data_IF_291473560828
#
_entry.id   IF_291473560828
#
_cell.length_a   1.000
_cell.length_b   1.000
_cell.length_c   1.000
_cell.angle_alpha   90.00
_cell.angle_beta   90.00
_cell.angle_gamma   90.00
#
_symmetry.space_group_name_H-M   'P 1'
#
loop_
_entity.id
_entity.type
_entity.pdbx_description
1 polymer ?
#
# COMPACT_ATOMS: atom_id res chain seq x y z
N UNK A 1 5.18 -22.43 -6.29
CA UNK A 1 4.25 -20.64 -6.21
C UNK A 1 5.35 -20.22 -5.51
N UNK A 2 5.79 -18.88 -6.13
CA UNK A 2 6.71 -17.94 -5.91
C UNK A 2 5.57 -17.17 -4.91
N UNK A 3 6.30 -16.91 -3.84
CA UNK A 3 5.30 -15.49 -2.74
C UNK A 3 5.66 -14.36 -3.26
N UNK A 4 4.81 -13.23 -3.64
CA UNK A 4 5.02 -12.13 -3.71
C UNK A 4 5.08 -10.97 -2.56
N UNK A 5 5.87 -10.88 -2.07
CA UNK A 5 6.44 -10.03 -0.71
C UNK A 5 5.98 -8.81 -1.01
N UNK A 6 5.01 -7.77 -0.47
CA UNK A 6 5.04 -6.32 -0.51
C UNK A 6 5.68 -5.70 0.74
N UNK A 7 6.16 -4.71 0.13
CA UNK A 7 7.19 -4.16 1.05
C UNK A 7 6.57 -2.31 1.42
N UNK A 8 5.90 -2.48 2.88
CA UNK A 8 5.22 -1.01 3.05
C UNK A 8 6.13 -0.41 4.05
N UNK A 9 6.65 0.70 3.56
CA UNK A 9 6.81 1.70 5.00
C UNK A 9 5.52 2.77 5.42
N UNK A 10 5.11 3.15 6.98
CA UNK A 10 4.34 3.41 7.62
C UNK A 10 4.91 4.28 8.52
N UNK A 11 4.83 5.53 8.49
CA UNK A 11 5.29 6.88 8.96
C UNK A 11 3.59 7.28 9.92
N UNK A 12 4.24 7.53 11.30
CA UNK A 12 3.04 7.96 12.27
C UNK A 12 3.17 8.91 12.12
N UNK A 13 2.22 10.11 12.34
CA UNK A 13 2.36 11.58 13.33
C UNK A 13 2.98 11.09 14.63
N UNK A 14 3.86 12.12 14.80
CA UNK A 14 4.39 12.59 15.91
C UNK A 14 3.70 13.82 16.34
N UNK A 15 2.46 14.42 17.07
CA UNK A 15 2.31 15.67 17.47
C UNK A 15 3.27 16.60 18.08
N UNK A 16 4.95 16.10 18.79
CA UNK A 16 5.76 16.64 18.84
C UNK A 16 6.76 17.26 18.11
N UNK A 17 6.74 16.46 16.67
CA UNK A 17 7.54 17.01 15.63
C UNK A 17 7.00 17.30 14.25
N UNK A 18 5.64 17.15 14.03
CA UNK A 18 4.71 17.64 12.77
C UNK A 18 3.58 18.23 13.09
N UNK A 19 3.69 19.85 12.75
CA UNK A 19 2.28 19.95 12.26
C UNK A 19 1.14 19.82 11.54
N UNK A 20 1.96 18.46 10.66
CA UNK A 20 1.10 17.61 10.07
C UNK A 20 0.06 16.47 10.40
N UNK A 21 -1.12 16.65 10.94
CA UNK A 21 -1.80 15.78 11.97
C UNK A 21 -1.51 13.79 10.98
N UNK A 22 -1.64 13.86 9.56
CA UNK A 22 -1.63 12.87 9.04
C UNK A 22 -0.01 12.13 9.20
N UNK A 23 -0.54 10.58 9.55
CA UNK A 23 0.47 9.32 8.71
C UNK A 23 0.50 9.32 7.46
N UNK A 24 1.55 8.42 7.05
CA UNK A 24 2.01 8.34 5.60
C UNK A 24 1.97 6.86 5.62
N UNK A 25 1.85 6.46 4.31
CA UNK A 25 1.94 4.68 4.25
C UNK A 25 3.10 5.03 2.68
N UNK A 26 3.92 4.37 2.27
CA UNK A 26 4.24 4.24 1.06
C UNK A 26 4.90 2.52 0.55
N UNK A 27 4.60 2.16 -0.59
CA UNK A 27 4.67 1.10 -1.05
C UNK A 27 6.20 1.06 -1.47
N UNK A 28 7.52 0.39 -1.21
CA UNK A 28 8.74 0.95 -1.43
C UNK A 28 9.01 0.45 -2.93
N UNK A 29 8.36 -0.45 -3.54
CA UNK A 29 8.73 -0.71 -4.89
C UNK A 29 8.77 -0.21 -5.88
N UNK A 30 6.94 0.39 -5.59
CA UNK A 30 6.12 1.83 -6.57
C UNK A 30 6.43 3.11 -6.12
N UNK A 31 7.36 3.04 -5.26
CA UNK A 31 7.29 4.78 -4.46
C UNK A 31 5.98 5.41 -4.18
N UNK A 32 4.55 4.35 -4.66
CA UNK A 32 3.26 4.97 -4.37
C UNK A 32 2.91 5.28 -3.06
N UNK A 33 2.76 6.32 -2.23
CA UNK A 33 2.50 7.30 -0.85
C UNK A 33 1.57 7.61 -0.83
N UNK A 34 0.65 7.25 0.30
CA UNK A 34 -0.95 8.07 0.63
C UNK A 34 -0.68 8.66 1.94
N UNK A 35 -1.87 9.47 2.20
CA UNK A 35 -1.46 9.54 3.82
C UNK A 35 -2.94 8.89 4.69
N UNK A 36 -2.97 9.37 5.66
CA UNK A 36 -3.89 8.36 6.89
C UNK A 36 -4.40 9.41 7.80
N UNK A 37 -5.57 9.50 8.58
CA UNK A 37 -5.61 10.12 9.63
C UNK A 37 -5.71 9.66 11.19
N UNK A 38 -6.05 8.05 10.68
CA UNK A 38 -6.60 7.23 11.38
C UNK A 38 -5.98 5.67 11.28
N UNK A 39 -6.31 4.78 12.46
CA UNK A 39 -6.39 3.72 12.13
C UNK A 39 -6.81 3.00 11.25
N UNK A 40 -8.36 2.60 11.44
CA UNK A 40 -9.53 2.15 10.41
C UNK A 40 -8.92 2.88 9.06
N UNK A 41 -8.41 4.28 8.71
CA UNK A 41 -8.27 4.51 7.53
C UNK A 41 -6.40 3.82 6.95
N UNK A 42 -5.74 3.45 8.02
CA UNK A 42 -4.58 2.79 7.81
C UNK A 42 -4.61 1.72 7.08
N UNK A 43 -5.71 0.70 8.12
CA UNK A 43 -6.21 -0.84 7.71
C UNK A 43 -6.55 -0.99 6.10
N UNK A 44 -7.82 0.04 5.73
CA UNK A 44 -8.14 0.25 4.63
C UNK A 44 -6.85 0.13 3.31
N UNK A 45 -6.18 0.77 3.85
CA UNK A 45 -4.94 1.33 2.86
C UNK A 45 -4.26 0.26 2.74
N UNK A 46 -3.63 -0.67 3.71
CA UNK A 46 -2.48 -1.90 4.02
C UNK A 46 -3.61 -3.12 2.83
N UNK A 47 -4.85 -3.11 2.96
CA UNK A 47 -5.67 -4.18 2.39
C UNK A 47 -5.18 -3.93 0.98
N UNK A 48 -5.52 -2.04 0.45
CA UNK A 48 -5.54 -1.97 -1.10
C UNK A 48 -3.92 -2.23 -1.05
N UNK A 49 -2.79 -1.88 -1.09
CA UNK A 49 -1.62 -2.15 -1.09
C UNK A 49 -1.30 -3.39 -1.17
N UNK A 50 -1.84 -4.32 -0.42
CA UNK A 50 -1.30 -5.96 -0.33
C UNK A 50 -2.79 -6.54 -1.53
N UNK A 51 -3.78 -6.38 -1.81
CA UNK A 51 -4.80 -7.37 -2.33
C UNK A 51 -4.95 -6.69 -3.97
N UNK A 52 -4.41 -5.82 -3.75
CA UNK A 52 -4.85 -4.56 -5.56
C UNK A 52 -3.71 -5.38 -6.13
N UNK A 53 -2.50 -5.92 -5.96
CA UNK A 53 -1.80 -6.83 -6.61
C UNK A 53 -1.94 -7.94 -7.29
N UNK A 54 -2.62 -8.95 -6.29
CA UNK A 54 -3.33 -10.25 -6.63
C UNK A 54 -4.17 -10.04 -7.83
N UNK A 55 -5.11 -9.43 -7.86
CA UNK A 55 -5.79 -8.79 -8.88
C UNK A 55 -5.36 -8.27 -9.78
N UNK A 56 -4.43 -7.38 -10.06
CA UNK A 56 -3.40 -7.38 -11.42
C UNK A 56 -2.64 -8.28 -12.30
N UNK A 57 -1.90 -9.44 -11.55
CA UNK A 57 -1.58 -10.26 -11.81
C UNK A 57 -2.05 -11.35 -12.49
N UNK A 58 -3.49 -11.35 -12.43
CA UNK A 58 -4.25 -12.69 -12.53
C UNK A 58 -5.04 -12.33 -14.04
N UNK A 59 -5.11 -10.91 -14.49
CA UNK A 59 -5.82 -10.21 -15.50
C UNK A 59 -4.58 -10.61 -16.76
N UNK A 60 -3.43 -10.11 -16.61
CA UNK A 60 -2.36 -10.42 -17.53
C UNK A 60 -2.01 -11.36 -18.27
N UNK A 61 -2.62 -12.33 -17.82
CA UNK A 61 -1.86 -13.82 -18.03
C UNK A 61 -2.74 -14.36 -18.89
N UNK A 62 -4.06 -13.06 -19.38
CA UNK A 62 -5.15 -14.42 -19.54
C UNK A 62 -4.94 -13.61 -21.36
N UNK A 63 -4.30 -12.88 -21.85
CA UNK A 63 -4.22 -12.13 -23.08
C UNK A 63 -3.33 -12.99 -24.10
N UNK A 64 -2.21 -13.64 -23.69
CA UNK A 64 -1.61 -14.32 -24.56
C UNK A 64 -1.84 -15.84 -25.14
N UNK A 65 -3.17 -16.14 -25.41
CA UNK A 65 -3.86 -17.38 -25.99
C UNK A 65 -4.81 -17.09 -26.44
N UNK A 66 -4.94 -16.52 -27.50
CA UNK A 66 -6.02 -16.55 -28.76
C UNK A 66 -5.52 -17.01 -30.57
#
# INVERSE_FOLDING_TARGET
>A
MQGHETFILTIFHDPARSSDPRGRLRHVTSGQEITFVDLNELVRLLRQFVIKKVEQEEGENNETQA
#
